data_IF_309623555665
#
_entry.id   IF_309623555665
#
_cell.length_a   1.000
_cell.length_b   1.000
_cell.length_c   1.000
_cell.angle_alpha   90.00
_cell.angle_beta   90.00
_cell.angle_gamma   90.00
#
_symmetry.space_group_name_H-M   'P 1'
#
loop_
_entity.id
_entity.type
_entity.pdbx_description
1 polymer ?
#
# COMPACT_ATOMS: atom_id res chain seq x y z
N UNK A 1 -22.35 -20.13 -26.95
CA UNK A 1 -21.51 -20.19 -27.22
C UNK A 1 -21.17 -18.48 -27.01
N UNK A 2 -20.23 -18.17 -25.82
CA UNK A 2 -20.17 -16.76 -25.53
C UNK A 2 -19.04 -15.72 -26.32
N UNK A 3 -19.36 -14.85 -26.90
CA UNK A 3 -18.58 -14.25 -27.64
C UNK A 3 -17.30 -13.67 -26.58
N UNK A 4 -16.24 -14.54 -26.64
CA UNK A 4 -15.16 -13.94 -25.82
C UNK A 4 -14.15 -12.24 -26.94
N UNK A 5 -15.04 -11.45 -26.59
CA UNK A 5 -14.28 -10.26 -27.20
C UNK A 5 -12.92 -10.33 -27.01
N UNK A 6 -12.30 -10.17 -27.98
CA UNK A 6 -10.87 -9.48 -28.15
C UNK A 6 -10.34 -8.38 -26.92
N UNK A 7 -9.94 -9.08 -25.81
CA UNK A 7 -9.53 -7.78 -24.96
C UNK A 7 -8.16 -7.19 -25.68
N UNK A 8 -8.22 -5.89 -25.81
CA UNK A 8 -7.35 -5.03 -26.33
C UNK A 8 -6.56 -4.14 -25.18
N UNK A 9 -5.28 -3.56 -25.62
CA UNK A 9 -4.34 -2.64 -24.14
C UNK A 9 -5.52 -1.48 -24.15
N UNK A 10 -6.62 -0.99 -25.12
CA UNK A 10 -7.30 0.35 -25.09
C UNK A 10 -8.20 -0.12 -24.12
N UNK A 11 -8.75 -1.34 -23.91
CA UNK A 11 -9.64 -1.87 -23.06
C UNK A 11 -9.46 -1.34 -21.56
N UNK A 12 -7.94 -0.69 -21.01
CA UNK A 12 -8.10 -0.83 -19.32
C UNK A 12 -7.35 0.48 -18.97
N UNK A 13 -8.70 0.42 -18.09
CA UNK A 13 -8.72 1.95 -17.75
C UNK A 13 -8.20 2.60 -16.53
N UNK A 14 -7.77 1.18 -15.66
CA UNK A 14 -7.10 1.01 -13.90
C UNK A 14 -5.39 0.65 -14.39
N UNK A 15 -4.64 1.32 -13.62
CA UNK A 15 -3.11 0.58 -13.61
C UNK A 15 -3.14 0.21 -12.15
N UNK A 16 -2.68 -0.73 -11.67
CA UNK A 16 -2.14 -1.13 -10.28
C UNK A 16 -0.54 -1.86 -10.34
N UNK A 17 0.48 -0.75 -9.55
CA UNK A 17 1.25 -0.93 -9.59
C UNK A 17 1.95 -1.83 -8.02
N UNK A 18 2.76 -2.88 -8.13
CA UNK A 18 2.64 -3.16 -6.66
C UNK A 18 5.07 -3.36 -6.76
N UNK A 19 5.29 -3.67 -6.06
CA UNK A 19 7.01 -3.83 -5.46
C UNK A 19 7.20 -5.22 -5.37
N UNK A 20 6.76 -5.59 -4.14
CA UNK A 20 7.33 -7.28 -3.68
C UNK A 20 6.10 -7.84 -4.68
N UNK A 21 6.96 -9.47 -4.70
CA UNK A 21 6.20 -10.57 -5.17
C UNK A 21 4.80 -11.39 -4.42
N UNK A 22 4.86 -10.98 -2.78
CA UNK A 22 3.69 -11.12 -2.07
C UNK A 22 2.46 -9.97 -2.38
N UNK A 23 3.19 -8.59 -2.82
CA UNK A 23 2.11 -7.98 -3.27
C UNK A 23 1.03 -7.98 -4.26
N UNK A 24 2.35 -8.48 -5.68
CA UNK A 24 1.31 -8.99 -6.68
C UNK A 24 0.82 -9.73 -6.51
N UNK A 25 1.02 -11.08 -5.84
CA UNK A 25 0.27 -12.59 -5.13
C UNK A 25 -1.03 -12.02 -5.08
N UNK A 26 -1.12 -11.07 -3.83
CA UNK A 26 -2.94 -10.56 -3.35
C UNK A 26 -3.13 -9.52 -4.40
N UNK A 27 -2.82 -8.81 -5.32
CA UNK A 27 -3.07 -8.18 -6.36
C UNK A 27 -4.05 -8.97 -7.00
N UNK A 28 -3.20 -9.98 -8.11
CA UNK A 28 -3.98 -10.84 -8.15
C UNK A 28 -4.50 -11.73 -7.83
N UNK A 29 -4.89 -12.04 -6.93
CA UNK A 29 -6.30 -12.95 -6.27
C UNK A 29 -7.13 -11.89 -6.24
N UNK A 30 -7.08 -10.73 -6.20
CA UNK A 30 -8.20 -9.97 -5.90
C UNK A 30 -9.21 -9.56 -7.42
N UNK A 31 -8.44 -10.60 -8.39
CA UNK A 31 -8.97 -10.17 -9.64
C UNK A 31 -10.62 -11.22 -9.79
N UNK A 32 -11.31 -10.52 -10.20
CA UNK A 32 -13.06 -11.74 -9.87
C UNK A 32 -12.69 -12.57 -11.64
N UNK A 33 -12.04 -12.07 -12.60
CA UNK A 33 -11.90 -12.66 -13.71
C UNK A 33 -10.14 -11.94 -13.95
N UNK A 34 -9.34 -13.09 -14.98
CA UNK A 34 -8.13 -13.21 -15.38
C UNK A 34 -8.37 -13.02 -16.49
N UNK A 35 -8.16 -12.65 -17.41
CA UNK A 35 -8.09 -12.29 -19.11
C UNK A 35 -6.55 -12.95 -18.99
N UNK A 36 -6.09 -12.99 -20.39
CA UNK A 36 -4.92 -13.44 -20.73
C UNK A 36 -3.97 -12.74 -20.69
N UNK A 37 -2.84 -12.61 -19.75
CA UNK A 37 -1.58 -12.14 -19.88
C UNK A 37 -0.61 -12.14 -20.78
N UNK A 38 0.29 -11.06 -21.13
CA UNK A 38 0.89 -10.83 -22.04
C UNK A 38 1.88 -10.01 -21.84
N UNK A 39 3.53 -10.83 -21.99
CA UNK A 39 4.92 -10.31 -21.58
C UNK A 39 4.74 -9.08 -22.54
N UNK A 40 5.26 -8.30 -21.71
CA UNK A 40 5.40 -6.94 -22.90
C UNK A 40 6.74 -6.37 -22.59
N UNK A 41 7.63 -5.39 -23.29
CA UNK A 41 8.26 -5.40 -22.94
C UNK A 41 9.55 -5.67 -21.89
N UNK A 42 9.30 -7.11 -21.12
CA UNK A 42 9.74 -7.34 -20.58
C UNK A 42 9.73 -7.09 -19.20
N UNK A 43 7.82 -7.06 -18.96
CA UNK A 43 7.52 -6.88 -17.83
C UNK A 43 6.52 -7.52 -17.74
N UNK A 44 6.35 -8.52 -16.50
CA UNK A 44 4.60 -9.19 -16.15
C UNK A 44 3.33 -8.63 -15.89
N UNK A 45 3.02 -8.46 -16.80
CA UNK A 45 1.42 -7.96 -16.86
C UNK A 45 0.02 -9.02 -16.12
N UNK A 46 -0.31 -8.81 -15.01
CA UNK A 46 -1.90 -9.42 -14.70
C UNK A 46 -2.86 -8.33 -15.28
N UNK A 47 -3.30 -9.05 -16.13
CA UNK A 47 -4.81 -8.57 -16.64
C UNK A 47 -6.15 -9.29 -15.86
N UNK A 48 -6.67 -8.07 -15.76
CA UNK A 48 -8.45 -8.83 -15.48
C UNK A 48 -9.64 -7.43 -15.42
N UNK A 49 -10.48 -8.10 -14.31
CA UNK A 49 -11.52 -7.20 -13.95
C UNK A 49 -11.57 -6.91 -12.58
N UNK A 50 -11.94 -6.32 -11.74
CA UNK A 50 -12.26 -5.89 -10.88
C UNK A 50 -13.66 -5.41 -10.71
N UNK A 51 -14.79 -5.76 -10.11
CA UNK A 51 -16.05 -5.53 -10.11
C UNK A 51 -16.56 -4.28 -11.68
N UNK A 52 -15.95 -4.88 -12.60
CA UNK A 52 -16.45 -4.34 -13.58
C UNK A 52 -15.43 -3.07 -14.23
N UNK A 53 -14.65 -3.02 -13.65
CA UNK A 53 -13.77 -2.42 -13.73
C UNK A 53 -11.95 -3.34 -14.40
N UNK A 54 -11.99 -2.59 -15.73
CA UNK A 54 -10.51 -3.60 -16.50
C UNK A 54 -9.34 -2.72 -15.64
N UNK A 55 -8.50 -3.90 -15.11
CA UNK A 55 -7.38 -3.56 -14.29
C UNK A 55 -6.30 -4.38 -15.00
N UNK A 56 -5.27 -3.37 -15.16
CA UNK A 56 -3.56 -4.04 -15.62
C UNK A 56 -3.13 -4.16 -14.47
N UNK A 57 -2.40 -4.82 -13.89
CA UNK A 57 -1.72 -5.13 -12.52
C UNK A 57 -0.21 -5.22 -13.39
N UNK A 58 0.47 -4.56 -12.55
CA UNK A 58 2.31 -4.57 -12.69
C UNK A 58 3.39 -4.46 -11.69
N UNK A 59 4.50 -4.87 -11.75
CA UNK A 59 5.45 -5.54 -11.04
C UNK A 59 6.46 -5.23 -11.80
N UNK A 60 7.72 -4.26 -11.12
CA UNK A 60 8.96 -4.42 -11.74
C UNK A 60 9.78 -5.56 -11.73
N UNK A 61 10.42 -6.26 -13.26
CA UNK A 61 11.21 -7.28 -13.07
C UNK A 61 12.18 -7.81 -12.01
N UNK A 62 12.34 -9.02 -11.64
CA UNK A 62 13.39 -9.55 -10.42
C UNK A 62 14.67 -8.73 -11.11
N UNK A 63 15.26 -8.95 -11.92
CA UNK A 63 16.43 -8.54 -12.33
C UNK A 63 16.78 -6.72 -11.42
N UNK A 64 15.70 -6.02 -11.21
CA UNK A 64 15.88 -4.71 -10.34
C UNK A 64 15.54 -5.14 -9.11
N UNK A 65 15.17 -5.43 -8.51
CA UNK A 65 14.33 -6.20 -6.72
C UNK A 65 15.71 -7.20 -6.34
N UNK A 66 16.63 -7.51 -6.75
CA UNK A 66 17.27 -8.29 -5.69
C UNK A 66 18.78 -7.75 -5.39
N UNK A 67 18.75 -6.40 -4.61
CA UNK A 67 19.99 -6.29 -3.30
C UNK A 67 19.38 -6.99 -1.96
N UNK A 68 19.92 -7.87 -1.53
CA UNK A 68 19.53 -7.90 -0.15
C UNK A 68 20.11 -7.24 0.73
N UNK A 69 20.53 -6.04 0.69
CA UNK A 69 20.85 -4.43 0.87
C UNK A 69 19.39 -3.64 1.17
N UNK A 70 18.02 -3.85 0.39
CA UNK A 70 17.09 -3.17 0.48
C UNK A 70 16.82 -2.14 -0.51
N UNK A 71 15.77 -1.84 -0.68
CA UNK A 71 15.32 -0.47 -1.39
C UNK A 71 15.90 -0.31 -2.44
N UNK A 72 15.37 -0.87 -4.10
CA UNK A 72 15.85 -0.23 -5.15
C UNK A 72 14.87 0.70 -5.22
N UNK A 73 15.28 2.37 -5.64
CA UNK A 73 14.60 3.34 -5.76
C UNK A 73 14.22 3.52 -7.24
N UNK A 74 12.97 4.42 -6.93
CA UNK A 74 12.24 4.07 -8.31
C UNK A 74 11.33 3.21 -8.93
N UNK A 75 11.48 2.34 -8.90
CA UNK A 75 10.89 0.92 -9.51
C UNK A 75 9.52 1.22 -9.64
N UNK A 76 8.93 2.24 -8.91
CA UNK A 76 7.13 2.07 -8.95
C UNK A 76 7.27 3.00 -10.21
N UNK A 77 7.85 3.95 -9.80
CA UNK A 77 8.12 4.85 -10.94
C UNK A 77 8.36 4.60 -12.49
N UNK A 78 9.17 3.60 -12.65
CA UNK A 78 9.93 2.56 -13.59
C UNK A 78 8.67 2.01 -14.12
N UNK A 79 7.44 0.81 -13.38
CA UNK A 79 6.77 0.29 -13.75
C UNK A 79 5.17 0.95 -13.94
N UNK A 80 4.95 2.04 -13.44
CA UNK A 80 4.55 3.26 -13.84
C UNK A 80 4.32 3.52 -15.13
N UNK A 81 5.73 3.97 -15.28
CA UNK A 81 5.82 4.48 -16.76
C UNK A 81 5.59 3.73 -17.61
N UNK A 82 6.16 2.62 -17.54
CA UNK A 82 6.37 1.03 -18.57
C UNK A 82 4.57 1.04 -18.45
N UNK A 83 3.61 0.72 -17.25
CA UNK A 83 2.29 0.75 -17.43
C UNK A 83 1.75 1.50 -18.20
N UNK A 84 1.89 2.88 -17.98
CA UNK A 84 1.37 4.27 -18.81
C UNK A 84 1.86 4.02 -20.51
N UNK A 85 2.79 3.65 -20.87
CA UNK A 85 3.24 3.30 -21.95
C UNK A 85 2.67 2.40 -22.83
N UNK A 86 2.66 1.04 -22.42
CA UNK A 86 1.55 0.43 -22.61
C UNK A 86 0.49 0.21 -22.84
N UNK A 87 -0.46 0.51 -21.67
CA UNK A 87 -1.64 0.82 -21.73
C UNK A 87 -2.37 2.46 -22.08
N UNK A 88 -2.41 2.62 -22.61
CA UNK A 88 -2.82 4.41 -23.42
C UNK A 88 -4.33 5.16 -22.72
N UNK A 89 -4.93 3.87 -22.21
CA UNK A 89 -6.57 4.18 -21.62
C UNK A 89 -6.28 4.30 -20.07
N UNK A 90 -5.12 4.23 -19.42
CA UNK A 90 -5.03 4.56 -17.74
C UNK A 90 -5.20 5.49 -17.93
N UNK A 91 -6.09 5.59 -16.40
CA UNK A 91 -6.97 7.30 -16.18
C UNK A 91 -6.56 7.60 -14.57
N UNK A 92 -6.15 6.59 -13.98
CA UNK A 92 -5.02 6.77 -12.69
C UNK A 92 -4.46 5.18 -12.24
N UNK A 93 -3.46 5.34 -11.61
CA UNK A 93 -2.94 4.12 -11.35
C UNK A 93 -3.34 4.45 -9.63
N UNK A 94 -3.06 3.24 -9.07
CA UNK A 94 -3.02 2.59 -7.79
C UNK A 94 -1.97 2.42 -7.30
N UNK A 95 -1.07 2.36 -6.33
CA UNK A 95 0.04 1.90 -6.06
C UNK A 95 -0.18 1.15 -4.61
N UNK A 96 -0.24 -0.14 -4.68
CA UNK A 96 -0.77 -1.00 -3.68
C UNK A 96 0.56 -1.66 -3.22
N UNK A 97 0.57 -1.78 -1.58
CA UNK A 97 1.43 -2.66 -0.98
C UNK A 97 1.52 -2.39 0.23
N UNK A 98 2.74 -2.60 0.99
CA UNK A 98 2.85 -2.90 2.31
C UNK A 98 3.54 -0.99 2.59
N UNK A 99 3.59 -0.95 4.20
CA UNK A 99 4.85 0.16 4.47
C UNK A 99 4.71 0.70 6.33
N UNK A 100 5.45 1.15 6.37
CA UNK A 100 5.72 1.48 8.10
C UNK A 100 4.71 2.33 8.63
N UNK A 101 4.06 2.49 9.48
CA UNK A 101 2.98 2.62 10.31
C UNK A 101 3.42 3.96 11.25
N UNK A 102 2.88 4.66 11.27
CA UNK A 102 3.05 5.89 12.80
C UNK A 102 2.37 5.75 13.48
N UNK A 103 2.54 4.73 14.25
CA UNK A 103 1.19 5.11 15.42
C UNK A 103 1.87 6.51 16.35
N UNK A 104 0.38 7.06 16.82
CA UNK A 104 0.83 8.31 17.65
C UNK A 104 -0.45 9.29 17.43
N UNK A 105 0.20 10.31 18.58
CA UNK A 105 -0.88 11.50 18.36
C UNK A 105 -2.72 10.80 18.64
N UNK A 106 -3.66 11.30 17.45
CA UNK A 106 -5.01 10.83 18.16
C UNK A 106 -5.73 9.90 16.88
N UNK A 107 -4.54 9.33 16.62
CA UNK A 107 -4.78 7.99 15.37
C UNK A 107 -4.02 6.61 16.16
N UNK A 108 -4.79 5.40 16.34
CA UNK A 108 -4.23 4.06 17.00
C UNK A 108 -4.23 3.45 15.46
N UNK A 109 -2.90 3.47 15.16
CA UNK A 109 -2.90 2.50 13.65
C UNK A 109 -1.99 1.56 14.53
N UNK A 110 -2.59 0.19 13.61
CA UNK A 110 -2.31 -1.08 13.66
C UNK A 110 -1.29 -1.50 12.95
N UNK A 111 -0.48 -3.09 13.01
CA UNK A 111 -0.71 -4.12 11.96
C UNK A 111 -1.51 -4.31 11.07
N UNK A 112 -1.39 -4.52 9.57
CA UNK A 112 -2.70 -5.02 8.96
C UNK A 112 -3.58 -4.08 9.12
N UNK A 113 -3.51 -2.48 9.26
CA UNK A 113 -4.72 -1.12 8.67
C UNK A 113 -4.03 -1.69 7.59
N UNK A 114 -4.94 -0.43 6.96
CA UNK A 114 -4.91 0.40 5.72
C UNK A 114 -4.28 2.18 5.89
N UNK A 115 -3.42 2.90 4.80
CA UNK A 115 -2.68 3.89 4.95
C UNK A 115 -3.36 4.29 3.63
N UNK A 116 -4.41 5.28 3.60
CA UNK A 116 -4.95 5.62 1.96
C UNK A 116 -4.73 7.08 2.02
N UNK A 117 -3.86 7.48 0.26
CA UNK A 117 -4.15 8.80 0.59
C UNK A 117 -2.85 9.70 -0.46
N UNK A 118 -2.45 10.58 -0.17
CA UNK A 118 -1.48 11.23 -1.31
C UNK A 118 0.34 10.65 -0.25
N UNK A 119 1.08 11.73 -1.27
CA UNK A 119 2.89 11.17 -0.90
C UNK A 119 2.83 12.62 -0.81
N UNK A 120 3.97 12.42 0.19
CA UNK A 120 4.77 13.42 0.05
C UNK A 120 6.21 13.32 0.41
N UNK A 121 7.44 13.44 -0.40
CA UNK A 121 9.03 13.25 0.01
C UNK A 121 9.19 13.93 0.49
N UNK A 122 10.39 13.44 1.30
CA UNK A 122 11.04 13.83 2.01
C UNK A 122 12.63 13.99 2.62
N UNK A 123 13.15 14.32 3.00
CA UNK A 123 14.70 14.28 3.01
C UNK A 123 15.16 13.61 4.34
N UNK A 124 15.70 12.04 4.02
CA UNK A 124 15.82 11.35 5.18
C UNK A 124 16.49 12.11 5.44
N UNK A 125 18.02 12.05 5.51
CA UNK A 125 19.46 12.67 5.97
C UNK A 125 19.44 13.73 6.56
N UNK A 126 18.19 15.27 6.03
CA UNK A 126 18.36 16.31 6.73
C UNK A 126 17.53 15.97 8.10
N UNK A 127 16.31 15.24 7.86
CA UNK A 127 15.74 14.96 8.49
C UNK A 127 16.08 14.73 10.01
N UNK A 128 17.19 13.14 9.66
CA UNK A 128 17.91 12.51 11.23
C UNK A 128 18.68 13.63 11.50
N UNK A 129 19.25 14.50 10.79
CA UNK A 129 20.53 15.46 11.06
C UNK A 129 20.14 16.57 11.96
N UNK A 130 18.84 16.85 11.71
CA UNK A 130 18.28 17.69 11.84
C UNK A 130 17.32 17.63 13.04
N UNK A 131 16.66 16.42 13.30
CA UNK A 131 15.45 16.42 14.05
C UNK A 131 14.00 17.16 13.62
N UNK A 132 13.87 16.84 12.48
CA UNK A 132 13.02 18.14 11.94
C UNK A 132 12.51 17.47 10.27
N UNK A 133 11.11 17.50 10.75
CA UNK A 133 11.03 16.92 8.93
C UNK A 133 11.07 18.08 7.76
N UNK A 134 11.49 17.74 7.38
CA UNK A 134 12.38 18.28 5.89
C UNK A 134 11.28 17.28 4.79
N UNK A 135 10.38 18.18 4.65
CA UNK A 135 9.52 17.87 3.34
C UNK A 135 10.31 18.06 2.30
N UNK A 136 10.40 17.64 1.13
CA UNK A 136 10.49 17.89 -0.20
C UNK A 136 9.62 18.47 -0.84
N UNK A 137 9.95 19.17 -2.19
CA UNK A 137 8.79 20.00 -3.14
C UNK A 137 7.49 18.73 -3.50
N UNK A 138 8.18 17.06 -4.00
CA UNK A 138 8.11 16.45 -4.82
C UNK A 138 6.79 15.70 -3.95
N UNK A 139 5.57 15.38 -4.23
CA UNK A 139 4.25 14.77 -3.76
C UNK A 139 3.67 14.39 -4.69
N UNK A 140 2.87 13.67 -4.43
CA UNK A 140 1.56 12.91 -5.13
C UNK A 140 0.06 13.31 -4.93
N UNK A 141 -0.57 13.97 -5.44
CA UNK A 141 -1.81 13.96 -5.04
C UNK A 141 -2.87 13.73 -5.89
N UNK A 142 -3.57 12.62 -4.95
CA UNK A 142 -4.41 11.71 -6.25
C UNK A 142 -5.97 12.72 -6.58
N UNK A 143 -6.15 12.46 -8.06
CA UNK A 143 -7.62 13.26 -8.60
C UNK A 143 -8.62 13.33 -7.09
N UNK A 144 -9.14 14.61 -7.46
CA UNK A 144 -10.56 14.82 -6.15
C UNK A 144 -11.63 13.89 -5.95
N UNK A 145 -11.73 12.88 -7.32
CA UNK A 145 -12.32 11.87 -7.17
C UNK A 145 -12.28 10.95 -6.37
N UNK A 146 -10.73 10.46 -7.03
CA UNK A 146 -10.43 8.78 -5.99
C UNK A 146 -10.57 10.26 -4.36
N UNK A 147 -10.51 11.04 -4.27
CA UNK A 147 -10.34 11.42 -2.34
C UNK A 147 -11.73 11.75 -2.15
N UNK A 148 -12.84 11.88 -2.90
CA UNK A 148 -13.97 11.42 -2.42
C UNK A 148 -14.30 10.18 -2.32
N UNK A 149 -14.40 9.31 -2.71
CA UNK A 149 -14.51 8.02 -2.38
C UNK A 149 -14.01 7.58 -1.59
N UNK A 150 -12.27 7.57 -1.31
CA UNK A 150 -11.57 7.13 0.48
C UNK A 150 -12.92 7.68 1.42
N UNK A 151 -13.33 9.22 1.36
CA UNK A 151 -14.29 9.26 2.57
C UNK A 151 -15.63 8.16 2.30
N UNK A 152 -16.26 8.15 1.47
CA UNK A 152 -17.33 7.15 1.36
C UNK A 152 -17.03 5.95 1.86
N UNK A 153 -15.95 5.28 1.44
CA UNK A 153 -15.50 3.60 1.92
C UNK A 153 -15.21 3.59 3.13
N UNK A 154 -14.77 4.71 3.70
CA UNK A 154 -14.33 5.24 5.26
C UNK A 154 -16.46 4.99 6.28
N UNK A 155 -16.46 6.29 5.21
CA UNK A 155 -18.01 6.32 5.91
C UNK A 155 -19.14 4.86 6.22
N UNK A 156 -18.73 4.05 4.80
CA UNK A 156 -19.03 2.88 5.32
C UNK A 156 -19.01 1.72 6.25
N UNK A 157 -17.55 2.02 6.43
CA UNK A 157 -17.08 1.02 7.73
C UNK A 157 -17.54 1.26 8.89
N UNK A 158 -17.80 2.94 8.93
CA UNK A 158 -18.37 3.34 10.36
C UNK A 158 -19.58 2.52 10.48
N UNK A 159 -20.60 2.34 9.58
CA UNK A 159 -21.59 1.82 9.27
C UNK A 159 -22.04 0.12 9.45
N UNK A 160 -20.29 -0.54 9.79
CA UNK A 160 -20.50 -1.64 9.57
C UNK A 160 -20.93 -2.34 8.11
N UNK A 161 -20.96 -1.31 7.36
CA UNK A 161 -20.42 -2.37 5.80
C UNK A 161 -19.15 -2.68 4.84
N UNK A 162 -18.20 -2.88 5.78
CA UNK A 162 -17.01 -2.86 4.96
C UNK A 162 -16.97 -4.59 4.71
N UNK A 163 -16.23 -4.31 3.61
CA UNK A 163 -16.25 -5.53 2.90
C UNK A 163 -14.65 -6.49 2.94
N UNK A 164 -13.92 -5.63 3.17
CA UNK A 164 -12.73 -6.35 3.87
C UNK A 164 -12.84 -7.66 3.81
N UNK A 165 -13.46 -8.20 4.94
CA UNK A 165 -13.51 -9.20 5.53
C UNK A 165 -13.94 -10.40 4.57
N UNK A 166 -15.08 -10.35 4.18
CA UNK A 166 -15.56 -10.85 2.98
C UNK A 166 -14.68 -11.42 1.89
N UNK A 167 -13.61 -10.46 1.18
CA UNK A 167 -13.19 -10.02 0.25
C UNK A 167 -11.41 -11.14 0.51
N UNK A 168 -11.40 -10.68 1.88
CA UNK A 168 -9.81 -11.47 2.14
C UNK A 168 -10.47 -12.87 2.73
N UNK A 169 -11.00 -13.54 3.19
CA UNK A 169 -12.21 -14.70 3.13
C UNK A 169 -12.22 -15.65 1.55
N UNK A 170 -12.76 -14.45 0.79
CA UNK A 170 -12.80 -15.07 -0.55
C UNK A 170 -11.35 -15.51 -1.37
N UNK A 171 -10.43 -14.75 -1.30
CA UNK A 171 -8.91 -14.71 -1.67
C UNK A 171 -8.18 -15.99 -1.14
N UNK A 172 -8.29 -16.06 0.20
CA UNK A 172 -7.90 -17.73 0.85
C UNK A 172 -8.45 -18.79 0.33
N UNK A 173 -9.90 -18.97 0.43
CA UNK A 173 -10.79 -19.89 -0.21
C UNK A 173 -10.57 -20.33 -1.16
N UNK A 174 -10.27 -19.23 -2.29
CA UNK A 174 -9.90 -19.91 -3.65
C UNK A 174 -8.10 -20.17 -3.85
N UNK A 175 -6.99 -19.66 -3.12
CA UNK A 175 -5.84 -19.83 -3.01
C UNK A 175 -5.63 -20.45 -1.63
N UNK A 176 -5.75 -21.61 -1.83
CA UNK A 176 -5.34 -21.93 -0.20
C UNK A 176 -4.23 -22.10 -0.03
N UNK A 177 -3.04 -22.61 -0.66
CA UNK A 177 -1.87 -21.72 -0.54
C UNK A 177 -1.26 -20.67 -0.02
N UNK A 178 -2.11 -19.69 -0.29
CA UNK A 178 -1.68 -18.30 0.46
C UNK A 178 -2.10 -17.83 1.77
N UNK A 179 -3.00 -19.10 2.49
CA UNK A 179 -3.31 -18.91 4.04
C UNK A 179 -1.98 -19.14 5.03
N UNK A 180 -0.59 -19.22 5.02
CA UNK A 180 0.47 -19.78 5.39
C UNK A 180 1.09 -18.23 5.73
N UNK A 181 0.93 -17.44 5.14
CA UNK A 181 1.56 -16.05 4.50
C UNK A 181 0.43 -14.76 4.86
N UNK A 182 -0.76 -15.10 4.37
CA UNK A 182 -2.02 -14.02 3.94
C UNK A 182 -2.63 -13.88 5.12
N UNK A 183 -2.85 -15.01 6.24
CA UNK A 183 -4.05 -14.76 7.02
C UNK A 183 -3.87 -13.74 8.38
N UNK A 184 -4.58 -13.67 8.66
CA UNK A 184 -4.06 -12.25 10.19
C UNK A 184 -3.62 -13.07 10.93
N UNK A 185 -2.57 -12.82 10.99
CA UNK A 185 -1.65 -13.75 12.21
C UNK A 185 -1.47 -13.22 13.46
N UNK A 186 -2.70 -12.69 14.22
CA UNK A 186 -3.07 -12.51 15.71
C UNK A 186 -2.80 -11.22 16.41
N UNK A 187 -3.57 -10.74 17.43
CA UNK A 187 -3.64 -9.69 17.99
C UNK A 187 -2.30 -9.76 18.70
N UNK A 188 -1.37 -11.02 19.31
CA UNK A 188 -0.56 -11.31 20.00
C UNK A 188 0.39 -11.10 19.65
N UNK A 189 0.76 -10.54 18.48
CA UNK A 189 1.46 -10.62 17.23
C UNK A 189 1.55 -8.95 16.55
N UNK A 190 0.70 -8.31 17.00
CA UNK A 190 0.38 -6.88 16.95
C UNK A 190 1.52 -6.06 18.06
N UNK A 191 2.81 -6.25 17.93
CA UNK A 191 3.76 -5.82 18.95
C UNK A 191 4.54 -4.42 19.02
N UNK A 192 4.32 -3.29 19.04
CA UNK A 192 4.16 -1.62 19.43
C UNK A 192 5.33 -1.84 20.72
N UNK A 193 6.60 -1.59 20.51
CA UNK A 193 7.28 -1.26 21.54
C UNK A 193 8.03 0.18 21.77
N UNK A 194 8.27 0.47 22.95
CA UNK A 194 8.24 2.35 23.69
C UNK A 194 9.66 2.63 22.47
N UNK A 195 9.43 3.41 22.19
CA UNK A 195 10.18 4.42 20.79
C UNK A 195 11.97 3.98 21.62
N UNK A 196 12.48 4.31 22.35
CA UNK A 196 13.81 4.30 23.11
C UNK A 196 14.56 2.95 23.21
N UNK A 197 13.53 1.86 22.53
CA UNK A 197 13.98 0.23 22.71
C UNK A 197 14.32 -0.48 21.15
N UNK A 198 15.38 -0.55 20.89
CA UNK A 198 15.74 -1.17 19.61
C UNK A 198 15.17 -2.59 19.75
N UNK A 199 15.50 -3.35 18.56
CA UNK A 199 15.10 -5.09 18.27
C UNK A 199 16.53 -5.46 18.94
N UNK A 200 15.88 -7.01 19.64
CA UNK A 200 17.03 -7.50 19.94
C UNK A 200 17.99 -8.46 18.99
N UNK A 201 18.59 -9.01 18.48
CA UNK A 201 18.97 -9.84 17.40
C UNK A 201 19.54 -9.26 15.99
N UNK A 202 19.30 -10.42 15.16
CA UNK A 202 19.76 -10.54 13.97
C UNK A 202 18.44 -10.86 12.80
N UNK A 203 17.46 -11.47 13.71
CA UNK A 203 16.02 -12.06 13.05
C UNK A 203 14.77 -10.73 12.71
N UNK A 204 14.29 -11.11 11.46
CA UNK A 204 12.71 -10.50 10.97
C UNK A 204 11.92 -10.61 12.33
N UNK A 205 11.61 -10.89 13.24
CA UNK A 205 10.66 -11.03 14.09
C UNK A 205 11.08 -10.98 15.63
N UNK A 206 10.19 -10.40 16.49
CA UNK A 206 10.73 -9.60 17.82
C UNK A 206 10.50 -10.91 18.97
N UNK A 207 10.64 -12.48 18.45
CA UNK A 207 10.50 -13.40 19.44
C UNK A 207 11.44 -13.06 20.73
N UNK A 208 12.89 -12.52 20.33
CA UNK A 208 13.66 -12.56 21.73
C UNK A 208 13.62 -11.06 22.09
N UNK A 209 13.04 -10.22 21.67
CA UNK A 209 12.60 -9.08 22.52
C UNK A 209 11.66 -8.81 23.97
N UNK A 210 12.52 -8.34 24.94
CA UNK A 210 11.79 -8.35 26.17
C UNK A 210 10.35 -7.29 25.93
N UNK A 211 9.40 -8.23 26.12
CA UNK A 211 7.87 -7.84 25.99
C UNK A 211 7.07 -6.97 26.95
N UNK A 212 8.44 -6.62 28.38
CA UNK A 212 8.04 -5.45 29.29
C UNK A 212 8.66 -4.10 28.91
N UNK A 213 8.82 -4.07 27.38
CA UNK A 213 9.26 -2.97 26.43
C UNK A 213 7.64 -2.34 25.86
N UNK A 214 6.90 -3.28 25.41
CA UNK A 214 5.88 -3.22 24.56
C UNK A 214 4.39 -1.96 25.08
N UNK A 215 4.48 -1.02 24.07
CA UNK A 215 3.58 -0.27 24.37
C UNK A 215 2.17 -0.75 25.00
N UNK A 216 1.69 -0.52 26.34
CA UNK A 216 0.46 -1.05 26.72
C UNK A 216 -0.66 -0.14 25.41
N UNK A 217 -1.87 -0.91 24.68
CA UNK A 217 -2.57 -0.48 23.84
C UNK A 217 -3.93 -1.03 24.75
N UNK A 218 -5.32 -0.05 24.59
CA UNK A 218 -6.57 -1.02 24.55
C UNK A 218 -6.80 -1.69 23.73
N UNK A 219 -7.79 -2.45 24.02
CA UNK A 219 -8.58 -3.21 23.01
C UNK A 219 -9.48 -2.63 21.83
N UNK A 220 -9.42 -2.93 20.35
CA UNK A 220 -10.17 -2.42 19.55
C UNK A 220 -11.36 -3.47 19.67
N UNK A 221 -12.81 -2.72 19.41
CA UNK A 221 -13.72 -3.61 19.62
C UNK A 221 -13.87 -5.00 18.21
N UNK A 222 -13.39 -4.63 17.70
CA UNK A 222 -12.58 -6.06 16.65
C UNK A 222 -11.57 -5.72 15.76
N UNK A 223 -11.39 -7.44 15.68
CA UNK A 223 -10.28 -7.51 14.97
C UNK A 223 -9.78 -6.91 13.01
N UNK A 224 -10.57 -6.53 12.81
CA UNK A 224 -10.65 -5.89 11.59
C UNK A 224 -9.59 -4.58 11.35
N UNK A 225 -9.25 -4.62 10.21
CA UNK A 225 -8.09 -3.68 9.67
C UNK A 225 -8.75 -2.36 9.42
N UNK A 226 -8.40 -1.15 10.27
CA UNK A 226 -8.88 0.48 10.29
C UNK A 226 -8.29 0.58 8.72
N UNK A 227 -9.11 1.63 8.06
CA UNK A 227 -8.65 2.41 7.02
C UNK A 227 -8.26 3.94 7.73
N UNK A 228 -7.17 4.50 7.27
CA UNK A 228 -6.83 5.65 7.79
C UNK A 228 -6.08 6.60 6.81
N UNK A 229 -7.04 7.49 6.06
CA UNK A 229 -7.14 8.72 5.53
C UNK A 229 -6.02 9.38 5.47
N UNK A 230 -4.44 9.37 4.90
CA UNK A 230 -3.54 10.60 5.58
C UNK A 230 -1.97 10.28 4.64
N UNK A 231 -0.75 11.24 4.96
CA UNK A 231 -0.16 11.41 3.80
C UNK A 231 0.86 10.01 4.12
N UNK A 232 1.04 9.48 3.02
CA UNK A 232 2.47 8.53 3.14
C UNK A 232 3.70 9.24 2.83
N UNK A 233 4.64 9.03 3.66
CA UNK A 233 5.90 9.94 3.78
C UNK A 233 7.16 8.93 3.07
N UNK A 234 7.76 9.56 1.75
CA UNK A 234 8.04 8.77 1.19
C UNK A 234 9.62 9.25 0.98
N UNK A 235 10.85 8.17 0.95
CA UNK A 235 11.86 8.92 0.96
C UNK A 235 12.95 7.39 0.39
N UNK A 236 14.15 7.56 0.18
CA UNK A 236 14.99 6.79 -0.59
C UNK A 236 16.02 6.18 0.76
N UNK A 237 15.23 6.12 2.21
CA UNK A 237 15.88 5.43 2.97
C UNK A 237 14.78 5.09 4.28
N UNK A 238 14.48 3.42 4.50
CA UNK A 238 13.60 3.10 5.49
C UNK A 238 13.73 4.08 6.85
N UNK A 239 12.42 4.48 7.33
CA UNK A 239 12.62 4.65 8.81
C UNK A 239 13.07 4.05 9.66
N UNK A 240 13.77 3.33 10.44
CA UNK A 240 14.33 2.33 11.10
C UNK A 240 13.85 2.73 12.53
N UNK A 241 13.93 4.03 13.17
CA UNK A 241 14.28 4.60 14.17
C UNK A 241 13.06 4.80 15.21
N UNK A 242 12.48 4.32 16.11
CA UNK A 242 11.49 4.67 16.87
C UNK A 242 11.73 5.76 17.72
N UNK A 243 12.64 6.10 18.14
CA UNK A 243 13.17 7.34 18.77
C UNK A 243 13.05 8.61 17.88
N UNK A 244 13.81 8.57 16.80
CA UNK A 244 13.24 9.72 15.49
C UNK A 244 11.79 9.68 15.46
N UNK A 245 11.28 8.57 14.86
CA UNK A 245 9.40 8.74 14.64
C UNK A 245 8.97 9.57 15.64
N UNK A 246 9.43 9.32 17.45
CA UNK A 246 8.66 9.86 18.10
C UNK A 246 8.95 11.37 18.30
N UNK A 247 10.13 11.46 17.84
CA UNK A 247 10.10 13.23 17.86
C UNK A 247 10.07 13.98 17.18
N UNK A 248 9.71 13.30 15.82
CA UNK A 248 9.21 13.81 14.55
C UNK A 248 7.57 13.92 15.02
N UNK A 249 6.58 13.33 16.01
CA UNK A 249 5.59 12.85 16.26
C UNK A 249 4.65 14.02 16.34
N UNK A 250 5.12 15.11 16.72
CA UNK A 250 4.35 16.34 16.15
C UNK A 250 3.80 16.65 15.60
N UNK A 251 5.30 17.01 14.37
CA UNK A 251 5.06 17.59 13.16
C UNK A 251 4.50 16.31 11.86
N UNK A 252 4.85 14.92 12.45
CA UNK A 252 3.95 14.32 11.74
C UNK A 252 2.33 14.13 11.47
N UNK A 253 2.06 14.08 12.75
CA UNK A 253 0.57 13.84 13.12
C UNK A 253 -0.27 15.68 13.30
N UNK A 254 0.42 16.51 13.55
CA UNK A 254 -0.30 18.02 13.75
C UNK A 254 -0.08 18.68 12.42
N UNK A 255 0.73 18.75 11.91
CA UNK A 255 1.08 19.43 10.70
C UNK A 255 1.00 18.88 9.25
N UNK A 256 2.13 17.39 9.11
CA UNK A 256 1.62 16.52 8.11
C UNK A 256 0.89 15.72 7.99
N UNK A 257 0.20 15.62 8.81
CA UNK A 257 -1.01 14.18 9.08
C UNK A 257 -0.58 12.83 8.25
N UNK A 258 1.19 12.61 8.36
CA UNK A 258 1.69 11.11 8.02
C UNK A 258 1.26 10.17 8.77
N UNK A 259 1.13 8.88 8.31
CA UNK A 259 0.77 7.72 8.96
C UNK A 259 1.51 6.75 8.55
N UNK A 260 2.40 6.81 7.03
CA UNK A 260 2.98 5.72 7.02
C UNK A 260 4.60 6.34 6.17
N UNK A 261 5.51 5.61 6.46
CA UNK A 261 6.53 5.97 5.48
C UNK A 261 6.56 4.65 4.45
N UNK A 262 7.38 5.12 3.85
CA UNK A 262 7.66 4.32 2.27
C UNK A 262 8.75 4.75 1.35
N UNK A 263 9.41 3.61 1.04
CA UNK A 263 10.66 3.41 0.23
C UNK A 263 10.33 3.28 -1.45
N UNK A 264 9.37 2.53 -1.34
CA UNK A 264 9.06 1.87 -2.51
C UNK A 264 8.11 2.71 -3.78
N UNK A 265 7.60 3.98 -3.40
CA UNK A 265 6.82 4.80 -4.12
C UNK A 265 7.82 6.27 -3.78
N UNK A 266 8.67 6.14 -3.54
CA UNK A 266 9.59 6.88 -3.62
C UNK A 266 10.35 7.83 -5.03
N UNK A 267 9.84 8.73 -5.47
CA UNK A 267 10.06 9.27 -6.94
C UNK A 267 9.55 9.25 -8.25
N UNK A 268 8.20 9.12 -7.22
CA UNK A 268 6.55 8.76 -8.04
C UNK A 268 6.91 10.46 -9.41
N UNK A 269 6.46 9.93 -10.18
CA UNK A 269 6.36 10.47 -11.40
C UNK A 269 5.59 12.10 -11.26
N UNK A 270 5.90 13.17 -11.62
CA UNK A 270 5.66 13.94 -11.20
C UNK A 270 3.74 14.59 -11.77
N UNK A 271 2.84 14.51 -11.07
CA UNK A 271 1.64 14.76 -12.08
C UNK A 271 0.64 13.70 -12.54
N UNK A 272 1.12 12.45 -11.95
CA UNK A 272 0.89 11.31 -11.60
C UNK A 272 -0.85 11.22 -11.12
N UNK A 273 -1.66 10.87 -11.99
CA UNK A 273 -3.34 10.60 -11.37
C UNK A 273 -2.60 9.27 -10.70
N UNK A 274 -2.53 9.59 -9.64
CA UNK A 274 -2.54 7.87 -8.36
C UNK A 274 -3.08 7.67 -7.31
N UNK A 275 -3.47 7.04 -6.83
CA UNK A 275 -3.62 6.46 -5.00
C UNK A 275 -2.79 5.70 -4.39
N UNK A 276 -2.10 6.36 -3.58
CA UNK A 276 -1.34 5.41 -2.38
C UNK A 276 -2.28 4.41 -1.43
N UNK A 277 -1.78 3.35 -1.55
CA UNK A 277 -2.69 2.15 -0.57
C UNK A 277 -1.52 1.22 0.41
N UNK A 278 -1.17 1.45 1.81
CA UNK A 278 -0.25 1.02 2.12
C UNK A 278 -1.19 0.02 3.20
N UNK A 279 -1.14 -1.39 3.47
CA UNK A 279 -1.36 -1.95 4.33
C UNK A 279 -0.24 -2.21 5.45
N UNK A 280 0.35 -1.62 6.70
CA UNK A 280 0.54 -1.56 7.84
C UNK A 280 1.85 -3.13 8.33
N UNK A 281 2.54 -3.06 7.78
CA UNK A 281 3.60 -4.48 8.20
C UNK A 281 4.59 -4.04 9.25
N UNK A 282 4.76 -2.59 9.71
CA UNK A 282 5.93 -2.60 10.68
C UNK A 282 5.35 -1.25 11.29
N UNK A 283 6.01 -0.77 12.55
CA UNK A 283 5.85 0.67 12.79
C UNK A 283 6.99 1.70 12.46
N UNK A 284 7.90 1.52 11.52
CA UNK A 284 9.12 2.53 11.34
C UNK A 284 9.35 2.66 12.60
N UNK A 285 10.41 1.50 12.78
CA UNK A 285 11.50 0.88 13.68
C UNK A 285 12.42 0.07 13.72
N UNK A 286 13.07 -0.33 14.54
CA UNK A 286 14.15 -1.39 14.82
C UNK A 286 13.51 -2.89 14.61
N UNK A 287 12.29 -2.72 14.75
CA UNK A 287 11.48 -4.03 15.13
C UNK A 287 10.65 -4.35 13.80
N UNK A 288 11.01 -4.46 12.63
CA UNK A 288 11.21 -5.32 11.53
C UNK A 288 9.92 -6.36 12.03
N UNK A 289 8.90 -6.69 11.36
CA UNK A 289 7.96 -7.85 11.24
C UNK A 289 7.28 -8.57 10.22
N UNK A 290 8.61 -8.98 10.06
CA UNK A 290 8.39 -10.12 7.99
C UNK A 290 6.74 -11.02 8.25
N UNK A 291 6.37 -11.68 9.22
CA UNK A 291 5.14 -12.24 9.50
C UNK A 291 4.01 -11.42 9.36
N UNK A 292 3.82 -9.68 9.20
CA UNK A 292 2.87 -9.01 8.50
C UNK A 292 2.51 -8.98 7.36
N UNK A 293 3.52 -9.07 6.58
CA UNK A 293 4.17 -8.70 5.34
C UNK A 293 2.80 -9.43 4.12
N UNK A 294 2.71 -10.02 4.73
CA UNK A 294 1.60 -11.43 3.70
C UNK A 294 0.31 -10.30 3.72
N UNK A 295 -0.07 -10.56 5.12
CA UNK A 295 -1.29 -9.97 5.41
C UNK A 295 -1.41 -8.25 5.11
N UNK A 296 -0.72 -8.01 5.76
CA UNK A 296 -0.78 -6.42 4.87
C UNK A 296 -1.07 -6.23 3.44
N UNK A 297 -0.20 -6.69 2.59
CA UNK A 297 -0.07 -6.54 1.14
C UNK A 297 -1.75 -7.37 1.28
N UNK A 298 -2.14 -8.37 1.83
CA UNK A 298 -3.66 -9.00 1.44
C UNK A 298 -4.64 -7.61 1.80
N UNK A 299 -4.72 -7.02 3.06
CA UNK A 299 -5.65 -5.72 3.46
C UNK A 299 -5.56 -5.13 2.51
N UNK A 300 -4.35 -4.23 1.79
CA UNK A 300 -4.15 -3.37 1.30
C UNK A 300 -5.11 -3.50 -0.01
N UNK A 301 -4.68 -4.78 -0.95
CA UNK A 301 -5.64 -5.35 -1.73
C UNK A 301 -6.96 -5.32 -1.78
N UNK A 302 -7.41 -6.00 -0.70
CA UNK A 302 -8.89 -5.89 -0.38
C UNK A 302 -9.09 -4.70 -0.15
N UNK A 303 -8.72 -3.60 0.35
CA UNK A 303 -9.29 -2.31 0.47
C UNK A 303 -9.01 -1.46 -1.01
N UNK A 304 -7.98 -2.15 -2.06
CA UNK A 304 -8.07 -1.60 -3.58
C UNK A 304 -9.46 -2.11 -4.13
N UNK A 305 -9.78 -3.10 -3.95
CA UNK A 305 -10.89 -3.48 -4.28
C UNK A 305 -12.13 -3.75 -3.87
N UNK A 306 -12.38 -2.68 -2.43
CA UNK A 306 -13.59 -2.29 -2.01
C UNK A 306 -13.41 -1.11 -2.52
N UNK A 307 -12.49 0.09 -2.83
CA UNK A 307 -12.13 1.24 -3.09
C UNK A 307 -12.66 1.45 -4.81
N UNK A 308 -12.04 -0.06 -5.71
CA UNK A 308 -12.71 -0.10 -7.38
C UNK A 308 -13.95 0.12 -6.66
N UNK A 309 -14.87 -0.96 -6.02
CA UNK A 309 -16.32 -1.32 -6.13
C UNK A 309 -16.83 -0.03 -5.68
N UNK A 310 -16.69 1.13 -5.21
CA UNK A 310 -17.15 2.21 -4.87
C UNK A 310 -17.20 2.99 -6.02
N UNK A 311 -16.53 2.66 -7.27
CA UNK A 311 -16.24 4.02 -8.05
C UNK A 311 -17.52 3.21 -9.46
N UNK A 312 -17.97 4.20 -9.67
CA UNK A 312 -18.56 3.65 -10.96
C UNK A 312 -17.58 3.73 -12.28
N UNK A 313 -18.21 2.81 -13.39
CA UNK A 313 -17.25 2.49 -14.23
C UNK A 313 -17.08 3.41 -15.52
N UNK A 314 -18.60 3.90 -15.86
CA UNK A 314 -18.58 4.87 -16.73
C UNK A 314 -17.91 6.36 -16.42
N UNK A 315 -17.69 6.90 -15.04
CA UNK A 315 -16.98 7.68 -14.84
C UNK A 315 -16.13 7.71 -15.03
N UNK A 316 -15.36 6.79 -14.75
CA UNK A 316 -13.78 6.61 -14.59
C UNK A 316 -13.48 6.35 -16.03
N UNK A 317 -14.08 6.15 -16.85
CA UNK A 317 -13.62 5.71 -18.35
C UNK A 317 -13.72 7.28 -18.66
N UNK A 318 -14.61 8.25 -18.50
CA UNK A 318 -14.43 9.67 -18.60
C UNK A 318 -13.59 10.62 -18.19
N UNK A 319 -12.47 10.14 -17.35
CA UNK A 319 -11.21 10.74 -16.86
C UNK A 319 -10.51 11.10 -17.85
N UNK A 320 -9.77 12.45 -17.73
CA UNK A 320 -8.74 12.23 -18.95
C UNK A 320 -7.73 11.23 -18.71
N UNK A 321 -6.70 10.74 -20.20
CA UNK A 321 -5.61 9.88 -19.85
C UNK A 321 -4.76 10.48 -18.90
N UNK A 322 -4.28 9.37 -17.69
CA UNK A 322 -3.05 9.53 -17.16
C UNK A 322 -1.27 9.57 -17.96
N UNK A 323 -1.96 9.74 -19.32
CA UNK A 323 -0.42 9.93 -20.27
C UNK A 323 -0.43 11.37 -20.72
N UNK A 324 -2.04 12.11 -20.15
CA UNK A 324 -1.83 13.29 -20.99
C UNK A 324 -1.95 14.45 -19.75
N UNK A 325 -2.32 13.99 -18.64
CA UNK A 325 -2.90 14.93 -17.07
C UNK A 325 -1.78 15.34 -16.61
#
# INVERSE_FOLDING_TARGET
>A
MASTSLLRTEDYVVGWVCTLEKEMAAAAAMLDERHHSVVMGGYDYALGSILGHKVVIVRPHWGFANTDSGSGYGFAAIAASSLLLSFKSIRFVLMVGIGSGVPGGNVDIRLGDVIVGRTVEYDFEETVRTNRFIQSDARSIPPTLLLSHITRVRSGHKMGTSRLPQYLGEMLAKHPHMIPEFSYPGTEHDQLFKPGYDHQGNGGTCENCDTSELVSRGDRWDTLPEIHPGVIATSNHAMRSGAIRERLKEELGERFNTFCFDTEVYGLIPGLPCLVIRGVSDYADSHGNDRWHGYAAATAAAFAKEFLGSLDTVRVADLQSALTS
#
